data_IF_470681354694
#
_entry.id   IF_470681354694
#
_cell.length_a   1.000
_cell.length_b   1.000
_cell.length_c   1.000
_cell.angle_alpha   90.00
_cell.angle_beta   90.00
_cell.angle_gamma   90.00
#
_symmetry.space_group_name_H-M   'P 1'
#
loop_
_entity.id
_entity.type
_entity.pdbx_description
1 polymer ?
#
# COMPACT_ATOMS: atom_id res chain seq x y z
N UNK A 1 54.05 -43.41 -63.70
CA UNK A 1 53.10 -43.33 -63.37
C UNK A 1 52.53 -44.19 -61.88
N UNK A 2 52.63 -42.72 -61.02
CA UNK A 2 51.83 -43.36 -59.90
C UNK A 2 49.97 -42.18 -59.51
N UNK A 3 48.98 -43.46 -59.36
CA UNK A 3 47.73 -42.49 -59.07
C UNK A 3 48.39 -42.56 -57.79
N UNK A 4 47.92 -41.44 -57.21
CA UNK A 4 47.34 -41.20 -55.61
C UNK A 4 46.09 -41.18 -55.32
N UNK A 5 45.33 -42.18 -55.15
CA UNK A 5 43.66 -42.48 -54.52
C UNK A 5 43.93 -41.45 -53.62
N UNK A 6 42.84 -40.16 -53.64
CA UNK A 6 42.49 -39.22 -52.24
C UNK A 6 41.33 -40.25 -51.40
N UNK A 7 41.40 -40.28 -50.54
CA UNK A 7 40.64 -41.06 -49.56
C UNK A 7 39.54 -39.62 -48.47
N UNK A 8 38.44 -39.60 -49.50
CA UNK A 8 37.59 -38.71 -48.95
C UNK A 8 37.67 -39.04 -47.25
N UNK A 9 37.80 -37.78 -46.30
CA UNK A 9 37.21 -37.50 -44.83
C UNK A 9 35.92 -37.92 -44.49
N UNK A 10 35.46 -39.01 -44.06
CA UNK A 10 34.15 -38.87 -43.71
C UNK A 10 33.69 -38.03 -42.54
N UNK A 11 33.20 -36.81 -43.09
CA UNK A 11 32.68 -35.97 -41.75
C UNK A 11 31.74 -37.13 -40.29
N UNK A 12 31.37 -35.84 -39.58
CA UNK A 12 31.15 -36.54 -38.25
C UNK A 12 29.63 -37.23 -38.71
N UNK A 13 29.85 -38.61 -38.57
CA UNK A 13 28.32 -39.51 -38.82
C UNK A 13 26.84 -38.81 -38.17
N UNK A 14 26.10 -38.74 -38.58
CA UNK A 14 24.60 -37.98 -38.84
C UNK A 14 23.95 -38.70 -37.53
N UNK A 15 24.62 -39.35 -37.00
CA UNK A 15 23.73 -39.99 -35.69
C UNK A 15 24.50 -39.29 -34.27
N UNK A 16 25.34 -38.82 -34.62
CA UNK A 16 25.95 -37.90 -33.36
C UNK A 16 25.05 -36.63 -33.06
N UNK A 17 24.99 -36.19 -34.68
CA UNK A 17 24.39 -34.64 -34.69
C UNK A 17 22.71 -34.69 -34.30
N UNK A 18 22.20 -36.46 -34.66
CA UNK A 18 20.67 -36.68 -34.29
C UNK A 18 20.82 -36.68 -32.79
N UNK A 19 21.53 -37.02 -31.96
CA UNK A 19 22.14 -37.24 -30.43
C UNK A 19 22.59 -36.11 -30.11
N UNK A 20 22.89 -35.19 -30.17
CA UNK A 20 22.84 -33.94 -30.02
C UNK A 20 21.56 -33.20 -29.85
N UNK A 21 20.99 -32.64 -30.56
CA UNK A 21 19.71 -32.28 -31.28
C UNK A 21 18.53 -33.05 -29.80
N UNK A 22 18.41 -34.58 -29.53
CA UNK A 22 18.02 -35.00 -29.00
C UNK A 22 18.41 -34.91 -27.48
N UNK A 23 19.15 -34.59 -27.04
CA UNK A 23 19.52 -34.49 -25.52
C UNK A 23 19.76 -33.00 -25.70
N UNK A 24 19.32 -31.86 -26.36
CA UNK A 24 19.06 -30.55 -26.45
C UNK A 24 17.87 -30.17 -26.19
N UNK A 25 16.96 -31.51 -27.04
CA UNK A 25 15.22 -31.07 -26.66
C UNK A 25 15.02 -31.36 -25.86
N UNK A 26 15.50 -32.64 -24.88
CA UNK A 26 15.06 -33.46 -23.57
C UNK A 26 15.59 -32.26 -22.71
N UNK A 27 16.46 -31.52 -22.80
CA UNK A 27 17.44 -30.14 -22.13
C UNK A 27 16.17 -29.18 -21.69
N UNK A 28 15.51 -28.68 -22.87
CA UNK A 28 14.59 -28.15 -23.06
C UNK A 28 13.53 -28.41 -22.69
N UNK A 29 12.70 -29.46 -22.69
CA UNK A 29 11.44 -29.94 -21.95
C UNK A 29 11.76 -29.97 -20.42
N UNK A 30 13.06 -30.45 -20.06
CA UNK A 30 13.21 -30.52 -19.00
C UNK A 30 13.59 -29.61 -18.07
N UNK A 31 14.04 -28.33 -18.59
CA UNK A 31 13.78 -26.90 -18.33
C UNK A 31 12.28 -26.25 -18.30
N UNK A 32 11.88 -26.84 -19.19
CA UNK A 32 10.57 -26.08 -19.53
C UNK A 32 9.14 -26.90 -18.47
N UNK A 33 9.45 -28.14 -18.28
CA UNK A 33 8.94 -28.51 -17.00
C UNK A 33 9.45 -28.09 -15.53
N UNK A 34 10.84 -27.59 -15.44
CA UNK A 34 11.00 -26.84 -14.13
C UNK A 34 10.46 -25.28 -14.25
N UNK A 35 10.43 -24.47 -15.40
CA UNK A 35 9.73 -23.23 -15.15
C UNK A 35 8.52 -23.51 -14.91
N UNK A 36 7.24 -24.72 -15.19
CA UNK A 36 6.37 -24.37 -15.12
C UNK A 36 6.44 -25.02 -13.89
N UNK A 37 7.12 -25.28 -12.74
CA UNK A 37 6.61 -25.97 -11.68
C UNK A 37 6.86 -24.87 -10.65
N UNK A 38 8.08 -24.54 -11.37
CA UNK A 38 8.29 -22.78 -10.35
C UNK A 38 7.27 -21.73 -10.70
N UNK A 39 6.92 -21.59 -11.54
CA UNK A 39 5.08 -20.49 -12.10
C UNK A 39 4.44 -21.14 -10.90
N UNK A 40 3.56 -22.34 -11.11
CA UNK A 40 3.06 -22.91 -10.19
C UNK A 40 3.28 -23.05 -8.52
N UNK A 41 3.92 -22.95 -7.81
CA UNK A 41 5.20 -22.87 -7.04
C UNK A 41 4.69 -21.07 -7.08
N UNK A 42 5.28 -19.94 -7.37
CA UNK A 42 5.24 -18.64 -7.53
C UNK A 42 3.22 -18.15 -7.47
N UNK A 43 2.32 -19.05 -8.20
CA UNK A 43 1.39 -18.52 -8.09
C UNK A 43 0.45 -19.07 -7.06
N UNK A 44 0.72 -20.25 -6.53
CA UNK A 44 0.40 -20.61 -5.05
C UNK A 44 0.86 -20.01 -4.03
N UNK A 45 2.24 -19.47 -3.79
CA UNK A 45 2.65 -18.21 -3.00
C UNK A 45 1.85 -17.29 -2.96
N UNK A 46 1.79 -16.95 -4.50
CA UNK A 46 1.12 -15.50 -4.53
C UNK A 46 -0.13 -15.42 -3.89
N UNK A 47 -1.44 -16.98 -4.06
CA UNK A 47 -2.68 -16.12 -3.17
C UNK A 47 -2.59 -16.59 -2.23
N UNK A 48 -1.33 -17.31 -1.00
CA UNK A 48 -1.22 -17.16 -0.24
C UNK A 48 -0.94 -15.88 0.84
N UNK A 49 -0.32 -14.78 0.07
CA UNK A 49 0.56 -13.65 0.78
C UNK A 49 -0.79 -12.67 0.19
N UNK A 50 -1.72 -13.04 -0.98
CA UNK A 50 -2.89 -12.10 -0.78
C UNK A 50 -4.28 -12.34 -0.02
N UNK A 51 -3.95 -14.00 0.88
CA UNK A 51 -4.76 -13.87 1.76
C UNK A 51 -4.32 -13.20 3.26
N UNK A 52 -3.03 -13.39 3.00
CA UNK A 52 -2.30 -13.54 4.08
C UNK A 52 -2.26 -11.91 4.72
N UNK A 53 -2.61 -10.85 4.14
CA UNK A 53 -2.62 -9.82 4.48
C UNK A 53 -3.42 -9.71 5.20
N UNK A 54 -4.35 -9.82 5.01
CA UNK A 54 -5.82 -9.28 5.62
C UNK A 54 -5.77 -9.73 7.37
N UNK A 55 -5.32 -11.04 7.04
CA UNK A 55 -5.00 -11.72 8.30
C UNK A 55 -4.25 -11.29 9.41
N UNK A 56 -3.14 -11.01 8.63
CA UNK A 56 -1.99 -10.22 9.48
C UNK A 56 -2.47 -8.50 9.70
N UNK A 57 -3.23 -8.12 9.01
CA UNK A 57 -4.02 -6.99 9.50
C UNK A 57 -4.90 -6.88 10.71
N UNK A 58 -6.04 -7.62 10.73
CA UNK A 58 -6.80 -7.95 11.79
C UNK A 58 -6.10 -8.18 13.16
N UNK A 59 -4.60 -8.64 12.86
CA UNK A 59 -3.67 -9.34 14.12
C UNK A 59 -3.44 -8.09 14.79
N UNK A 60 -2.90 -7.55 14.21
CA UNK A 60 -1.99 -6.13 14.57
C UNK A 60 -3.46 -5.10 14.77
N UNK A 61 -4.47 -4.98 14.21
CA UNK A 61 -5.17 -4.49 14.57
C UNK A 61 -5.98 -4.33 16.16
N UNK A 62 -5.80 -5.81 16.23
CA UNK A 62 -6.62 -6.50 17.68
C UNK A 62 -5.23 -6.27 18.53
N UNK A 63 -4.00 -6.81 18.47
CA UNK A 63 -2.63 -5.66 19.01
C UNK A 63 -2.43 -4.51 19.60
N UNK A 64 -3.44 -3.43 18.55
CA UNK A 64 -2.79 -2.25 18.64
C UNK A 64 -4.59 -1.96 19.71
N UNK A 65 -5.39 -2.62 19.38
CA UNK A 65 -6.80 -2.06 19.83
C UNK A 65 -6.58 -2.66 21.48
N UNK A 66 -6.45 -3.76 21.97
CA UNK A 66 -6.42 -4.12 22.79
C UNK A 66 -5.30 -4.29 23.74
N UNK A 67 -3.93 -2.98 22.83
CA UNK A 67 -2.97 -2.91 23.62
C UNK A 67 -1.69 -3.32 24.18
N UNK A 68 -1.95 -5.09 23.66
CA UNK A 68 -1.18 -5.76 24.26
C UNK A 68 0.08 -6.06 23.56
N UNK A 69 0.32 -4.64 23.21
CA UNK A 69 2.28 -4.86 23.08
C UNK A 69 3.10 -3.76 24.62
N UNK A 70 2.18 -3.44 25.27
CA UNK A 70 2.55 -2.63 26.76
C UNK A 70 3.45 -3.24 28.25
N UNK A 71 3.29 -4.69 27.96
CA UNK A 71 3.64 -5.51 29.00
C UNK A 71 5.06 -5.87 28.68
N UNK A 72 5.47 -5.54 27.44
CA UNK A 72 6.80 -5.88 26.96
C UNK A 72 7.09 -4.44 26.03
N UNK A 73 6.65 -3.74 25.18
CA UNK A 73 7.02 -3.04 24.40
C UNK A 73 6.77 -1.32 24.69
N UNK A 74 7.23 -0.20 24.69
CA UNK A 74 7.41 0.85 25.08
C UNK A 74 6.79 1.20 24.19
N UNK A 75 6.68 0.69 22.79
CA UNK A 75 5.35 1.14 21.65
C UNK A 75 5.20 -0.09 20.73
N UNK A 76 3.56 0.16 19.68
CA UNK A 76 3.00 -0.60 18.92
C UNK A 76 4.59 -0.51 17.78
N UNK A 77 4.61 0.58 17.77
CA UNK A 77 6.43 0.51 16.65
C UNK A 77 7.14 -0.41 16.76
N UNK A 78 7.58 -0.57 18.18
CA UNK A 78 8.68 -1.11 18.82
C UNK A 78 8.23 -2.43 18.98
N UNK A 79 7.01 -3.05 19.15
CA UNK A 79 6.82 -4.46 19.18
C UNK A 79 7.17 -4.78 17.41
N UNK A 80 6.56 -3.84 16.47
CA UNK A 80 6.49 -4.26 14.88
C UNK A 80 7.50 -4.58 14.05
N UNK A 81 9.05 -3.37 14.56
CA UNK A 81 10.26 -3.20 14.42
C UNK A 81 11.09 -4.82 14.69
N UNK A 82 10.73 -4.71 16.71
CA UNK A 82 11.69 -5.58 17.05
C UNK A 82 11.10 -7.28 17.05
N UNK A 83 10.09 -7.78 16.65
CA UNK A 83 9.43 -8.85 17.11
C UNK A 83 8.92 -9.12 15.68
N UNK A 84 8.11 -8.55 14.84
CA UNK A 84 7.29 -8.60 13.98
C UNK A 84 8.47 -8.32 12.56
N UNK A 85 9.51 -7.44 12.61
CA UNK A 85 10.43 -7.80 11.56
C UNK A 85 10.11 -6.76 10.61
N UNK A 86 8.73 -5.72 10.87
CA UNK A 86 8.46 -5.08 9.20
C UNK A 86 8.49 -3.31 9.62
N UNK A 87 8.20 -2.78 8.95
CA UNK A 87 8.83 -1.14 8.76
C UNK A 87 7.13 -0.94 9.61
N UNK A 88 6.89 -0.10 10.63
CA UNK A 88 5.74 0.29 11.56
C UNK A 88 4.78 0.94 10.54
N UNK A 89 4.77 1.49 9.82
CA UNK A 89 4.49 2.09 8.30
C UNK A 89 3.31 1.10 7.72
N UNK A 90 3.89 -0.29 7.41
CA UNK A 90 3.72 -1.11 6.32
C UNK A 90 2.34 -2.06 7.15
N UNK A 91 2.05 -1.34 9.03
CA UNK A 91 1.32 -2.18 9.72
C UNK A 91 0.09 -1.53 9.65
N UNK A 92 0.50 -0.26 9.99
CA UNK A 92 -0.68 0.93 10.00
C UNK A 92 -1.71 0.71 8.58
N UNK A 93 -0.75 0.57 7.59
CA UNK A 93 -1.31 0.29 5.73
C UNK A 93 -2.41 -0.60 6.07
N UNK A 94 -1.96 -1.94 6.75
CA UNK A 94 -2.78 -3.00 6.86
C UNK A 94 -3.70 -2.91 7.90
N UNK A 95 -3.65 -2.72 8.75
CA UNK A 95 -5.18 -2.15 9.90
C UNK A 95 -5.77 -0.98 9.06
N UNK A 96 -5.37 -0.34 8.45
CA UNK A 96 -6.29 0.99 8.02
C UNK A 96 -6.87 -0.11 6.88
N UNK A 97 -6.53 -0.55 6.01
CA UNK A 97 -7.62 -1.46 5.12
C UNK A 97 -8.63 -2.89 5.75
N UNK A 98 -8.38 -3.11 6.37
CA UNK A 98 -9.37 -3.94 7.79
C UNK A 98 -10.17 -3.10 7.89
N UNK A 99 -9.78 -2.34 8.86
CA UNK A 99 -10.99 -1.38 9.14
C UNK A 99 -12.07 -0.48 8.21
N UNK A 100 -11.70 -0.34 7.14
CA UNK A 100 -11.99 0.07 5.86
C UNK A 100 -12.59 -0.78 4.93
N UNK A 101 -12.44 -1.95 5.18
CA UNK A 101 -13.25 -3.04 4.01
C UNK A 101 -13.32 -4.35 4.36
N UNK A 102 -14.20 -5.20 3.98
CA UNK A 102 -14.33 -6.45 4.52
C UNK A 102 -13.21 -7.20 3.70
N UNK A 103 -13.38 -8.76 3.99
CA UNK A 103 -11.80 -9.72 3.45
C UNK A 103 -11.98 -9.74 2.07
N UNK A 104 -13.59 -10.39 2.23
CA UNK A 104 -13.68 -10.31 0.93
C UNK A 104 -13.47 -9.50 -0.84
N UNK A 105 -13.82 -8.29 -0.07
CA UNK A 105 -13.50 -7.38 -1.24
C UNK A 105 -12.18 -6.64 -1.05
N UNK A 106 -11.35 -6.90 0.35
CA UNK A 106 -9.87 -6.63 0.22
C UNK A 106 -8.91 -7.73 -0.50
N UNK A 107 -9.37 -8.90 -0.66
CA UNK A 107 -8.55 -9.79 -1.47
C UNK A 107 -8.99 -9.72 -2.79
N UNK A 108 -10.41 -9.52 -3.20
CA UNK A 108 -10.34 -9.17 -4.40
C UNK A 108 -9.64 -8.15 -5.41
N UNK A 109 -9.66 -6.98 -4.40
CA UNK A 109 -9.00 -5.69 -4.69
C UNK A 109 -7.51 -6.34 -4.66
N UNK A 110 -7.18 -6.61 -4.04
CA UNK A 110 -5.11 -7.08 -3.47
C UNK A 110 -5.10 -6.13 -2.61
N UNK A 111 -3.62 -6.09 -1.70
CA UNK A 111 -3.74 -4.86 -1.11
C UNK A 111 -2.95 -3.63 -0.89
N UNK A 112 -2.36 -3.52 -2.11
CA UNK A 112 -1.78 -2.07 -2.91
C UNK A 112 -3.20 -1.48 -3.44
N UNK A 113 -3.75 -1.96 -3.91
CA UNK A 113 -4.95 -1.30 -4.71
C UNK A 113 -6.46 -1.18 -3.54
N UNK A 114 -6.49 -1.98 -2.40
CA UNK A 114 -6.93 -1.54 -0.70
C UNK A 114 -6.57 -0.39 -0.36
N UNK A 115 -5.24 -0.60 0.04
CA UNK A 115 -4.96 0.81 0.58
C UNK A 115 -4.35 1.92 -0.34
N UNK A 116 -4.85 2.19 -1.77
CA UNK A 116 -5.07 3.07 -2.70
C UNK A 116 -6.15 3.29 -2.41
N UNK A 117 -7.28 2.85 -2.11
CA UNK A 117 -8.53 3.27 -2.20
C UNK A 117 -8.99 3.97 -0.57
N UNK A 118 -8.30 3.21 0.19
CA UNK A 118 -8.79 4.18 1.83
C UNK A 118 -8.35 5.48 1.80
N UNK A 119 -6.52 5.11 1.37
CA UNK A 119 -5.95 6.39 1.27
C UNK A 119 -7.21 7.54 0.20
N UNK A 120 -7.19 7.21 -0.77
CA UNK A 120 -8.41 7.76 -1.71
C UNK A 120 -9.59 8.64 -1.33
N UNK A 121 -9.97 7.80 -0.45
CA UNK A 121 -11.29 8.11 0.20
C UNK A 121 -11.22 9.11 1.62
N UNK A 122 -9.50 9.06 2.24
CA UNK A 122 -9.38 9.81 3.48
C UNK A 122 -8.96 11.37 2.87
N UNK A 123 -8.47 11.30 1.38
CA UNK A 123 -8.02 12.09 0.82
C UNK A 123 -9.44 13.32 0.12
N UNK A 124 -10.71 12.55 -0.40
CA UNK A 124 -11.96 12.86 -0.71
C UNK A 124 -12.83 14.50 0.34
N UNK A 125 -13.58 14.94 0.34
CA UNK A 125 -13.78 15.91 1.12
C UNK A 125 -15.46 15.26 1.32
N UNK A 126 -16.21 15.02 0.57
CA UNK A 126 -17.29 14.07 0.92
C UNK A 126 -16.89 12.28 1.13
N UNK A 127 -17.56 12.36 1.77
CA UNK A 127 -17.46 11.04 3.21
C UNK A 127 -17.68 9.64 2.37
N UNK A 128 -17.38 9.52 0.91
CA UNK A 128 -17.16 8.15 0.29
C UNK A 128 -16.63 6.92 1.36
N UNK A 129 -17.29 6.27 1.69
CA UNK A 129 -16.81 4.88 2.09
C UNK A 129 -15.58 4.40 1.42
N UNK A 130 -14.81 3.78 1.88
CA UNK A 130 -13.80 3.00 0.82
C UNK A 130 -14.43 1.96 0.25
N UNK A 131 -15.56 1.38 0.95
CA UNK A 131 -16.39 0.23 0.28
C UNK A 131 -17.42 1.03 -0.73
N UNK A 132 -18.26 1.78 -0.55
CA UNK A 132 -18.57 2.70 -1.87
C UNK A 132 -17.52 2.90 -2.94
N UNK A 133 -16.32 3.19 -2.74
CA UNK A 133 -15.70 3.36 -3.56
C UNK A 133 -14.94 1.89 -4.41
N UNK A 134 -15.17 1.14 -4.04
CA UNK A 134 -14.86 -0.07 -4.57
C UNK A 134 -15.42 -0.84 -5.45
N UNK A 135 -16.50 -0.09 -5.79
CA UNK A 135 -17.20 -0.61 -6.77
C UNK A 135 -17.94 0.62 -8.08
N UNK A 136 -16.84 1.72 -7.28
CA UNK A 136 -17.19 3.03 -8.71
C UNK A 136 -16.12 2.70 -9.73
N UNK A 137 -16.15 3.59 -10.87
CA UNK A 137 -15.26 3.44 -11.79
C UNK A 137 -13.86 4.10 -11.26
N UNK A 138 -13.37 4.42 -10.03
CA UNK A 138 -12.28 4.97 -10.09
C UNK A 138 -11.20 3.39 -9.31
N UNK A 139 -11.87 2.34 -8.89
CA UNK A 139 -11.46 0.97 -8.60
C UNK A 139 -11.19 0.49 -9.82
N UNK A 140 -11.74 0.66 -11.02
CA UNK A 140 -10.93 0.32 -11.88
C UNK A 140 -9.70 0.86 -12.61
N UNK A 141 -9.34 1.91 -12.10
CA UNK A 141 -7.82 2.02 -12.40
C UNK A 141 -6.87 1.44 -11.54
N UNK A 142 -5.74 1.16 -12.02
CA UNK A 142 -4.31 0.68 -10.95
C UNK A 142 -3.73 1.75 -10.01
N UNK A 143 -3.69 1.11 -8.99
CA UNK A 143 -2.95 1.16 -7.43
C UNK A 143 -1.74 2.66 -7.70
N UNK A 144 -1.32 2.81 -8.74
CA UNK A 144 -0.61 3.73 -8.93
C UNK A 144 -1.05 5.09 -9.13
N UNK A 145 -2.51 4.56 -10.18
CA UNK A 145 -3.36 6.29 -10.38
C UNK A 145 -4.32 6.87 -9.46
N UNK A 146 -5.11 5.71 -8.41
CA UNK A 146 -5.52 5.60 -7.57
C UNK A 146 -4.69 6.87 -6.44
N UNK A 147 -3.59 6.11 -6.29
CA UNK A 147 -2.10 6.78 -5.48
C UNK A 147 -2.48 8.58 -5.65
N UNK A 148 -2.07 8.47 -7.09
CA UNK A 148 -1.72 9.55 -7.42
C UNK A 148 -2.94 10.58 -7.90
N UNK A 149 -4.19 10.44 -7.97
CA UNK A 149 -5.45 11.05 -7.85
C UNK A 149 -5.54 11.61 -6.07
N UNK A 150 -5.18 10.49 -5.08
CA UNK A 150 -5.41 11.11 -3.60
C UNK A 150 -4.09 11.63 -3.22
N UNK A 151 -2.82 11.98 -4.12
CA UNK A 151 -1.63 12.83 -3.63
C UNK A 151 -2.12 14.24 -3.90
N UNK A 152 -2.85 14.31 -5.17
CA UNK A 152 -3.61 15.23 -5.95
C UNK A 152 -4.61 16.30 -5.11
N UNK A 153 -5.50 15.36 -4.21
CA UNK A 153 -6.58 15.75 -3.47
C UNK A 153 -6.11 16.39 -2.05
N UNK A 154 -5.16 15.39 -1.64
CA UNK A 154 -4.25 15.81 -0.61
C UNK A 154 -3.52 17.70 -0.54
N UNK A 155 -2.99 17.63 -1.96
CA UNK A 155 -2.31 18.59 -2.53
C UNK A 155 -3.49 20.12 -2.34
N UNK A 156 -4.14 19.76 -2.63
CA UNK A 156 -5.44 20.50 -3.19
C UNK A 156 -6.16 20.97 -1.87
N UNK A 157 -6.19 19.77 -1.04
CA UNK A 157 -6.58 20.50 0.57
C UNK A 157 -6.13 21.09 1.54
N UNK A 158 -4.55 20.84 1.21
CA UNK A 158 -3.52 21.27 2.28
C UNK A 158 -3.18 22.96 1.32
N UNK A 159 -3.55 23.17 0.04
CA UNK A 159 -3.36 24.21 -0.58
C UNK A 159 -4.72 25.13 -0.07
N UNK A 160 -5.90 24.34 0.00
CA UNK A 160 -6.62 25.05 0.68
C UNK A 160 -7.11 25.89 2.25
N UNK A 161 -6.34 24.73 3.07
CA UNK A 161 -5.89 25.06 4.51
C UNK A 161 -4.83 25.92 4.81
N UNK A 162 -4.32 26.92 3.71
CA UNK A 162 -3.28 27.87 3.62
C UNK A 162 -3.80 28.46 5.15
N UNK A 163 -2.16 28.96 5.94
CA UNK A 163 -2.26 29.84 7.09
C UNK A 163 -3.41 30.57 6.94
N UNK A 164 -3.13 31.60 5.65
CA UNK A 164 -4.03 32.70 5.21
C UNK A 164 -6.01 32.71 5.69
N UNK A 165 -6.44 31.25 5.77
CA UNK A 165 -7.58 30.68 6.32
C UNK A 165 -8.01 31.15 7.55
N UNK A 166 -6.80 30.24 8.13
CA UNK A 166 -6.55 29.79 9.50
C UNK A 166 -6.41 31.12 10.72
N UNK A 167 -6.11 32.29 9.71
CA UNK A 167 -5.41 33.55 10.14
C UNK A 167 -7.06 34.46 10.42
N UNK A 168 -7.96 33.96 9.11
CA UNK A 168 -9.00 34.87 8.65
C UNK A 168 -9.94 34.09 9.45
N UNK A 169 -10.28 33.01 10.10
CA UNK A 169 -10.55 32.06 10.83
C UNK A 169 -10.19 32.85 12.39
N UNK A 170 -9.44 32.90 12.69
CA UNK A 170 -9.05 33.25 14.19
C UNK A 170 -9.43 34.47 14.44
N UNK A 171 -8.81 35.99 13.04
CA UNK A 171 -9.70 37.17 13.58
C UNK A 171 -11.03 37.49 13.55
N UNK A 172 -11.58 36.44 12.82
CA UNK A 172 -13.31 36.88 12.83
C UNK A 172 -13.68 35.96 14.11
N UNK A 173 -13.32 35.29 14.76
CA UNK A 173 -13.48 34.55 15.87
C UNK A 173 -13.07 35.44 17.36
N UNK A 174 -11.78 36.20 17.22
CA UNK A 174 -11.22 37.34 18.10
C UNK A 174 -12.46 38.43 18.04
N UNK A 175 -12.36 38.60 16.60
CA UNK A 175 -13.74 40.04 16.90
C UNK A 175 -15.13 39.81 17.25
N UNK A 176 -15.51 38.85 16.80
CA UNK A 176 -16.92 38.20 17.60
C UNK A 176 -17.29 37.90 19.35
N UNK A 177 -15.86 37.59 19.78
CA UNK A 177 -15.40 37.24 21.21
C UNK A 177 -15.45 39.01 21.97
N UNK A 178 -14.36 40.00 20.53
CA UNK A 178 -15.04 41.33 21.42
C UNK A 178 -16.12 41.96 21.15
N UNK A 179 -17.22 41.49 20.53
CA UNK A 179 -18.43 42.12 19.86
C UNK A 179 -19.08 41.68 21.40
N UNK A 180 -18.92 40.55 22.31
CA UNK A 180 -19.50 40.21 22.92
C UNK A 180 -18.96 40.87 24.62
N UNK A 181 -18.13 41.96 24.41
CA UNK A 181 -18.07 42.64 25.41
C UNK A 181 -16.23 41.81 25.89
N UNK A 182 -15.87 40.62 25.95
CA UNK A 182 -14.47 40.25 26.10
C UNK A 182 -13.24 40.97 26.02
N UNK A 183 -12.72 41.57 27.34
CA UNK A 183 -11.04 41.62 26.85
C UNK A 183 -10.35 40.69 26.53
N UNK A 184 -9.09 41.24 25.71
CA UNK A 184 -8.06 41.03 25.00
C UNK A 184 -8.05 39.12 24.73
N UNK A 185 -9.09 38.90 23.88
CA UNK A 185 -9.26 37.18 23.34
C UNK A 185 -8.44 36.77 22.50
N UNK A 186 -7.52 36.23 22.75
CA UNK A 186 -6.31 35.34 22.13
C UNK A 186 -7.09 34.29 21.25
N UNK A 187 -7.38 33.52 20.06
CA UNK A 187 -7.73 32.55 19.75
C UNK A 187 -6.63 31.87 18.96
N UNK A 188 -6.41 30.63 19.21
CA UNK A 188 -5.51 29.61 18.79
C UNK A 188 -6.20 28.54 17.77
N UNK A 189 -5.70 28.44 16.75
CA UNK A 189 -5.94 26.69 15.95
C UNK A 189 -4.67 26.12 16.13
N UNK A 190 -4.48 24.60 16.56
CA UNK A 190 -4.10 23.88 16.79
C UNK A 190 -5.13 22.22 16.41
N UNK A 191 -4.60 21.95 14.89
CA UNK A 191 -5.03 20.96 14.01
C UNK A 191 -6.69 21.15 13.83
N UNK A 192 -7.28 20.56 14.51
CA UNK A 192 -9.21 20.74 14.90
C UNK A 192 -9.36 20.93 15.59
N UNK A 193 -8.40 21.51 17.07
CA UNK A 193 -8.93 22.14 18.45
C UNK A 193 -9.04 24.09 18.14
N UNK A 194 -10.13 24.53 18.44
CA UNK A 194 -9.65 25.72 18.80
C UNK A 194 -9.55 26.30 20.27
N UNK A 195 -8.98 27.05 20.73
CA UNK A 195 -8.69 27.36 22.29
C UNK A 195 -8.74 28.74 22.03
N UNK A 196 -9.78 29.73 22.90
CA UNK A 196 -9.77 30.86 22.92
C UNK A 196 -9.52 31.32 24.67
N UNK A 197 -8.98 32.24 24.84
CA UNK A 197 -8.57 32.66 26.60
C UNK A 197 -9.21 34.02 25.86
N UNK A 198 -9.98 34.52 27.03
CA UNK A 198 -10.48 35.91 27.25
C UNK A 198 -10.00 36.52 28.77
N UNK A 199 -9.95 37.33 29.04
CA UNK A 199 -10.02 38.37 30.21
C UNK A 199 -11.27 38.21 30.31
N UNK A 200 -11.80 37.23 31.86
CA UNK A 200 -13.16 38.09 32.62
C UNK A 200 -12.95 39.98 33.13
N UNK A 201 -13.98 40.42 32.91
CA UNK A 201 -14.36 41.54 33.86
C UNK A 201 -14.68 40.90 35.17
N UNK A 202 -13.83 41.78 36.06
CA UNK A 202 -14.46 41.85 37.51
C UNK A 202 -15.24 42.19 37.89
#
# INVERSE_FOLDING_TARGET
MATRKKTAKKGPTSAFVNAARQAKALGDETRAKKLKSLLALIERRKARIVEDFYDIGEALRTILRERLFEQRYASFDALVEQEIGMAPGTAYRLIAVVDALPREKAIELGQEKSYALVTYAGATPEADSPLALADAPIAKSSANEIKRAAAKLRAKKKAASTPKETKALIAKIVAAVRALGLRKPVASLRGKTLTVRVELPE
#
